data_IF_122897204695
#
_entry.id   IF_122897204695
#
_cell.length_a   1.000
_cell.length_b   1.000
_cell.length_c   1.000
_cell.angle_alpha   90.00
_cell.angle_beta   90.00
_cell.angle_gamma   90.00
#
_symmetry.space_group_name_H-M   'P 1'
#
loop_
_entity.id
_entity.type
_entity.pdbx_description
1 polymer ?
#
# COMPACT_ATOMS: atom_id res chain seq x y z
N UNK A 1 11.81 -4.04 -15.51
CA UNK A 1 10.53 -3.07 -15.61
C UNK A 1 9.44 -4.09 -14.33
N UNK A 2 9.43 -3.53 -13.86
CA UNK A 2 8.27 -4.06 -12.13
C UNK A 2 7.35 -4.56 -12.92
N UNK A 3 6.25 -5.74 -12.84
CA UNK A 3 5.31 -6.21 -13.16
C UNK A 3 4.22 -5.57 -12.77
N UNK A 4 3.42 -4.57 -12.36
CA UNK A 4 2.13 -4.33 -11.84
C UNK A 4 0.92 -4.92 -12.25
N UNK A 5 0.49 -5.41 -13.08
CA UNK A 5 -0.07 -6.24 -13.64
C UNK A 5 -1.65 -5.84 -13.76
N UNK A 6 -1.94 -4.35 -14.51
CA UNK A 6 -3.07 -3.96 -14.90
C UNK A 6 -2.89 -2.93 -15.81
N UNK A 7 -2.52 -2.65 -17.01
CA UNK A 7 -2.45 -1.25 -17.69
C UNK A 7 -4.00 -1.06 -17.62
N UNK A 8 -4.69 0.44 -16.69
CA UNK A 8 -5.83 0.64 -15.93
C UNK A 8 -6.76 1.51 -17.83
N UNK A 9 -5.86 1.80 -18.57
CA UNK A 9 -6.16 2.94 -19.28
C UNK A 9 -6.57 4.27 -18.74
N UNK A 10 -7.08 5.25 -19.67
CA UNK A 10 -7.02 6.80 -19.05
C UNK A 10 -8.38 6.69 -18.30
N UNK A 11 -8.27 6.41 -16.78
CA UNK A 11 -9.17 6.36 -16.03
C UNK A 11 -9.05 7.89 -15.73
N UNK A 12 -9.92 8.83 -15.52
CA UNK A 12 -9.70 10.29 -15.35
C UNK A 12 -9.58 10.30 -13.71
N UNK A 13 -8.28 11.20 -13.99
CA UNK A 13 -7.56 11.24 -12.41
C UNK A 13 -8.09 12.40 -11.73
N UNK A 14 -8.79 11.59 -10.70
CA UNK A 14 -9.32 12.76 -9.90
C UNK A 14 -8.45 13.41 -8.62
N UNK A 15 -8.79 14.74 -8.48
CA UNK A 15 -7.25 15.01 -7.94
C UNK A 15 -7.81 15.53 -6.48
N UNK A 16 -7.29 15.46 -5.55
CA UNK A 16 -7.78 16.06 -4.29
C UNK A 16 -7.85 17.64 -4.31
N UNK A 17 -8.52 18.64 -3.67
CA UNK A 17 -8.01 20.04 -3.79
C UNK A 17 -8.83 20.52 -2.64
N UNK A 18 -7.49 21.00 -2.05
CA UNK A 18 -7.88 21.12 -0.58
C UNK A 18 -8.36 20.19 0.49
N UNK A 19 -7.45 19.09 0.78
CA UNK A 19 -8.28 17.86 1.70
C UNK A 19 -9.87 17.32 1.51
N UNK A 20 -10.36 17.86 0.43
CA UNK A 20 -11.70 17.60 -0.10
C UNK A 20 -11.26 16.89 -1.56
N UNK A 21 -11.87 15.52 -1.94
CA UNK A 21 -12.25 14.99 -3.12
C UNK A 21 -11.44 13.45 -2.69
N UNK A 22 -11.25 12.21 -3.54
CA UNK A 22 -11.31 11.26 -3.31
C UNK A 22 -9.68 11.41 -3.85
N UNK A 23 -8.65 10.43 -3.08
CA UNK A 23 -7.10 10.08 -3.49
C UNK A 23 -7.05 9.91 -5.07
N UNK A 24 -5.70 10.33 -5.41
CA UNK A 24 -5.90 9.88 -6.82
C UNK A 24 -5.47 8.47 -7.22
N UNK A 25 -5.71 7.92 -8.80
CA UNK A 25 -5.55 6.37 -8.90
C UNK A 25 -4.20 6.70 -9.42
N UNK A 26 -3.14 5.47 -9.21
CA UNK A 26 -2.06 5.74 -10.05
C UNK A 26 -2.31 5.03 -10.81
N UNK A 27 -1.64 5.62 -12.09
CA UNK A 27 -1.36 5.13 -13.47
C UNK A 27 -0.13 4.01 -13.03
N UNK A 28 -0.06 2.91 -14.08
CA UNK A 28 1.16 1.96 -14.04
C UNK A 28 2.66 2.64 -14.09
N UNK A 29 2.49 3.58 -15.32
CA UNK A 29 3.56 4.74 -15.27
C UNK A 29 3.92 5.70 -14.09
N UNK A 30 3.09 6.07 -13.09
CA UNK A 30 2.87 6.84 -12.05
C UNK A 30 3.78 5.74 -10.91
N UNK A 31 3.36 4.72 -11.12
CA UNK A 31 3.65 3.84 -10.43
C UNK A 31 5.35 3.34 -10.58
N UNK A 32 5.61 3.38 -11.69
CA UNK A 32 6.73 2.67 -12.23
C UNK A 32 7.63 3.72 -11.57
N UNK A 33 7.47 5.34 -12.13
CA UNK A 33 7.96 6.54 -11.19
C UNK A 33 8.44 6.27 -9.56
N UNK A 34 7.40 6.21 -9.29
CA UNK A 34 7.57 6.44 -7.85
C UNK A 34 8.51 4.80 -7.22
N UNK A 35 8.20 3.95 -7.72
CA UNK A 35 8.73 2.77 -6.89
C UNK A 35 10.17 2.56 -7.58
N UNK A 36 10.74 2.88 -9.05
CA UNK A 36 11.97 2.81 -9.31
C UNK A 36 12.71 4.43 -9.11
N UNK A 37 12.12 5.39 -8.92
CA UNK A 37 12.78 6.56 -9.02
C UNK A 37 12.51 7.41 -7.91
N UNK A 38 11.16 7.52 -7.16
CA UNK A 38 10.60 8.53 -6.64
C UNK A 38 11.44 7.88 -5.01
N UNK A 39 10.87 6.42 -4.27
CA UNK A 39 11.29 6.21 -3.23
C UNK A 39 12.64 5.66 -3.21
N UNK A 40 13.66 6.64 -1.78
CA UNK A 40 15.02 6.46 -2.24
C UNK A 40 15.56 4.91 -1.07
N UNK A 41 14.61 4.32 -0.49
CA UNK A 41 15.20 3.48 0.64
C UNK A 41 14.27 1.73 0.23
N UNK A 42 15.04 0.50 0.28
CA UNK A 42 14.15 -0.30 0.04
C UNK A 42 13.01 -0.46 1.17
N UNK A 43 13.62 -0.14 2.12
CA UNK A 43 12.27 0.05 3.49
C UNK A 43 11.05 1.02 2.82
N UNK A 44 11.51 2.26 2.09
CA UNK A 44 10.05 2.43 1.76
C UNK A 44 9.71 2.22 0.47
N UNK A 45 10.16 1.79 -0.41
CA UNK A 45 9.54 0.77 -1.51
C UNK A 45 9.05 -0.69 -1.05
N UNK A 46 9.41 -1.12 -0.48
CA UNK A 46 8.61 -2.18 0.58
C UNK A 46 7.50 -1.75 1.04
N UNK A 47 7.15 -1.09 2.37
CA UNK A 47 6.00 -0.14 2.52
C UNK A 47 5.36 0.43 1.33
N UNK A 48 5.06 1.11 0.65
CA UNK A 48 4.27 1.07 -0.58
C UNK A 48 3.80 0.20 -1.22
N UNK A 49 4.87 -1.13 -1.73
CA UNK A 49 4.12 -1.54 -2.52
C UNK A 49 3.50 -3.06 -1.51
N UNK A 50 3.51 -3.28 -0.39
CA UNK A 50 2.65 -3.65 1.19
C UNK A 50 1.44 -2.97 0.71
N UNK A 51 1.59 -1.67 0.87
CA UNK A 51 0.02 -1.03 0.56
C UNK A 51 -0.84 -1.29 -0.50
N UNK A 52 0.21 -1.34 -2.43
CA UNK A 52 -0.35 -1.40 -2.85
C UNK A 52 -0.77 -3.00 -3.19
N UNK A 53 -0.07 -3.99 -2.83
CA UNK A 53 -0.13 -5.18 -3.57
C UNK A 53 -1.30 -6.30 -2.39
N UNK A 54 -1.65 -5.60 -1.14
CA UNK A 54 -2.21 -6.28 -0.27
C UNK A 54 -3.12 -5.20 -0.18
N UNK A 55 -3.80 -4.01 -0.42
CA UNK A 55 -4.23 -3.05 -0.65
C UNK A 55 -4.97 -2.83 1.09
N UNK A 56 -4.00 -2.87 2.11
CA UNK A 56 -3.96 -2.35 3.39
C UNK A 56 -4.06 -1.01 3.70
N UNK A 57 -4.54 -0.49 4.85
CA UNK A 57 -4.18 0.90 5.22
C UNK A 57 -2.91 1.14 5.54
N UNK A 58 -2.17 2.48 5.73
CA UNK A 58 -0.80 2.69 6.13
C UNK A 58 -0.79 2.26 7.54
N UNK A 59 -1.34 2.38 8.44
CA UNK A 59 -1.35 2.29 9.58
C UNK A 59 -1.45 1.09 9.99
N UNK A 60 -2.40 -0.05 8.86
CA UNK A 60 -1.77 -1.43 9.13
C UNK A 60 -0.68 -2.27 8.87
N UNK A 61 0.08 -1.89 7.76
CA UNK A 61 1.47 -1.57 6.87
C UNK A 61 2.33 -1.03 8.40
N UNK A 62 2.03 -0.15 8.96
CA UNK A 62 3.28 0.34 9.33
C UNK A 62 3.08 -0.23 11.01
N UNK A 63 2.44 -1.06 11.42
CA UNK A 63 2.74 -2.28 12.34
C UNK A 63 2.71 -3.65 12.20
N UNK A 64 3.12 -3.79 11.09
CA UNK A 64 4.05 -4.67 10.70
C UNK A 64 4.89 -5.58 11.18
N UNK A 65 5.11 -6.81 11.93
CA UNK A 65 6.35 -7.41 11.99
C UNK A 65 6.67 -8.30 11.73
N UNK A 66 8.00 -8.01 11.78
CA UNK A 66 8.76 -9.52 10.44
C UNK A 66 8.31 -10.85 10.97
N UNK A 67 7.40 -11.34 11.70
CA UNK A 67 7.15 -12.60 12.09
C UNK A 67 5.99 -12.78 11.39
N UNK A 68 5.11 -11.53 10.77
CA UNK A 68 3.79 -11.72 9.96
C UNK A 68 4.13 -11.67 8.54
N UNK A 69 5.27 -11.63 7.68
CA UNK A 69 5.83 -11.84 6.52
C UNK A 69 6.42 -13.92 6.88
N UNK A 70 5.54 -14.24 6.51
CA UNK A 70 6.15 -15.76 6.03
C UNK A 70 5.45 -16.50 5.18
N UNK A 71 6.60 -17.51 4.62
CA UNK A 71 6.28 -18.68 3.42
C UNK A 71 5.46 -17.45 2.22
N UNK A 72 4.63 -17.73 2.18
CA UNK A 72 3.51 -16.98 0.57
C UNK A 72 3.17 -16.11 1.44
N UNK A 73 2.92 -15.21 2.43
CA UNK A 73 1.53 -15.09 2.86
C UNK A 73 2.47 -13.38 3.71
N UNK A 74 1.37 -12.54 3.73
CA UNK A 74 1.96 -11.35 4.93
C UNK A 74 0.24 -11.25 5.69
N UNK A 75 0.53 -11.30 6.83
CA UNK A 75 -0.66 -11.55 8.27
C UNK A 75 -0.79 -10.56 8.53
N UNK A 76 -1.91 -9.68 8.97
CA UNK A 76 -3.02 -8.56 9.26
C UNK A 76 -3.44 -9.20 10.00
N UNK A 77 -3.12 -9.14 11.62
CA UNK A 77 -3.43 -9.01 13.03
C UNK A 77 -4.55 -8.43 13.31
N UNK A 78 -5.91 -9.28 14.10
CA UNK A 78 -6.97 -8.24 14.71
C UNK A 78 -6.05 -7.01 15.13
N UNK A 79 -5.41 -6.80 16.28
CA UNK A 79 -4.90 -5.60 16.79
C UNK A 79 -4.40 -5.10 16.11
N UNK A 80 -3.66 -4.74 14.80
CA UNK A 80 -3.24 -3.63 13.75
C UNK A 80 -4.50 -3.40 13.00
N UNK A 81 -5.66 -4.45 12.55
CA UNK A 81 -6.93 -3.73 12.30
C UNK A 81 -7.57 -3.09 12.96
N UNK A 82 -7.92 -1.82 13.14
CA UNK A 82 -8.82 -1.00 14.18
C UNK A 82 -10.21 -1.58 13.83
N UNK A 83 -11.05 -2.07 14.79
CA UNK A 83 -12.32 -2.81 14.81
C UNK A 83 -12.65 -3.89 14.00
N UNK A 84 -11.60 -4.55 13.52
CA UNK A 84 -12.25 -5.97 12.64
C UNK A 84 -11.78 -6.85 13.24
N UNK A 85 -13.21 -8.33 13.48
CA UNK A 85 -13.07 -9.22 14.47
C UNK A 85 -11.47 -10.44 14.02
N UNK A 86 -11.42 -10.14 12.94
CA UNK A 86 -10.13 -11.50 12.49
C UNK A 86 -8.69 -11.28 11.92
N UNK A 87 -7.96 -12.12 11.84
CA UNK A 87 -6.76 -11.85 11.46
C UNK A 87 -7.15 -11.94 9.89
N UNK A 88 -6.58 -11.45 9.09
CA UNK A 88 -6.41 -11.54 7.89
C UNK A 88 -5.03 -11.41 7.01
N UNK A 89 -4.76 -12.98 6.61
CA UNK A 89 -3.95 -13.01 5.57
C UNK A 89 -4.01 -12.89 4.08
N UNK A 90 -3.07 -12.13 3.33
CA UNK A 90 -2.59 -12.09 2.07
C UNK A 90 -1.45 -12.60 1.63
N UNK A 91 -2.38 -13.66 0.42
CA UNK A 91 -1.14 -13.97 -0.35
C UNK A 91 0.02 -13.10 -0.99
N UNK A 92 1.61 -13.31 -0.90
CA UNK A 92 2.91 -12.61 -1.29
C UNK A 92 2.63 -12.93 -3.25
N UNK A 93 1.93 -11.93 -3.72
CA UNK A 93 2.10 -12.07 -5.20
C UNK A 93 3.57 -11.79 -5.98
N UNK A 94 3.72 -11.93 -6.96
CA UNK A 94 4.88 -11.67 -7.43
C UNK A 94 5.67 -10.70 -7.62
N UNK A 95 4.84 -9.31 -8.25
CA UNK A 95 5.30 -8.28 -7.69
C UNK A 95 5.72 -7.98 -6.35
N UNK A 96 4.62 -8.15 -4.91
CA UNK A 96 5.20 -7.75 -3.52
C UNK A 96 6.43 -9.18 -3.69
N UNK A 97 6.58 -9.82 -3.81
CA UNK A 97 7.87 -10.73 -3.36
C UNK A 97 8.99 -9.88 -4.09
N UNK A 98 9.24 -9.03 -5.26
CA UNK A 98 10.22 -8.96 -5.65
C UNK A 98 10.83 -8.06 -5.17
N UNK A 99 9.77 -6.56 -4.24
CA UNK A 99 9.78 -5.68 -3.57
C UNK A 99 10.74 -6.20 -2.05
N UNK A 100 10.26 -7.34 -1.55
CA UNK A 100 10.21 -7.78 -0.43
C UNK A 100 11.44 -8.32 -0.13
N UNK A 101 11.56 -8.93 -1.24
CA UNK A 101 13.28 -10.30 -1.41
C UNK A 101 14.50 -8.69 -1.42
N UNK A 102 14.21 -7.64 -2.15
CA UNK A 102 15.13 -6.56 -2.32
C UNK A 102 15.82 -6.17 -1.36
N UNK A 103 14.74 -5.84 -0.53
CA UNK A 103 14.70 -5.59 0.72
C UNK A 103 15.80 -6.55 1.67
N UNK A 104 14.83 -7.43 1.73
CA UNK A 104 15.83 -8.60 2.56
C UNK A 104 17.49 -8.46 2.09
N UNK A 105 17.44 -8.53 0.73
CA UNK A 105 18.67 -8.87 0.04
C UNK A 105 19.71 -7.90 0.88
N UNK A 106 18.72 -6.41 0.89
CA UNK A 106 19.95 -5.36 1.41
C UNK A 106 20.05 -5.61 2.27
N UNK A 107 20.01 -6.49 3.50
CA UNK A 107 20.60 -6.82 5.23
C UNK A 107 20.17 -5.40 5.91
N UNK A 108 19.12 -4.79 5.54
CA UNK A 108 18.38 -3.38 6.15
C UNK A 108 17.59 -4.21 6.68
N UNK A 109 16.62 -5.29 6.38
CA UNK A 109 15.03 -5.53 6.40
C UNK A 109 15.38 -6.14 8.12
N UNK A 110 14.51 -5.84 9.06
CA UNK A 110 14.55 -6.49 10.67
C UNK A 110 14.09 -8.08 10.21
N UNK A 111 14.89 -8.92 10.90
CA UNK A 111 14.12 -10.18 11.22
C UNK A 111 13.07 -10.55 12.12
N UNK A 112 13.14 -9.82 13.30
CA UNK A 112 12.37 -9.22 14.43
C UNK A 112 11.52 -8.16 14.78
N UNK A 113 10.75 -7.95 15.36
CA UNK A 113 10.17 -6.83 15.90
C UNK A 113 9.21 -5.99 14.56
N UNK A 114 9.05 -4.84 14.82
CA UNK A 114 8.40 -4.24 13.50
C UNK A 114 9.31 -3.97 11.95
N UNK A 115 8.55 -3.91 11.06
CA UNK A 115 9.20 -3.87 10.15
C UNK A 115 9.60 -2.42 9.82
N UNK A 116 8.63 -1.81 9.78
CA UNK A 116 9.04 -0.40 9.35
C UNK A 116 9.27 0.51 10.77
N UNK A 117 10.69 0.10 11.43
CA UNK A 117 11.00 0.54 12.37
C UNK A 117 10.91 2.50 12.45
N UNK A 118 10.32 3.05 13.51
CA UNK A 118 11.78 4.52 13.63
C UNK A 118 12.66 4.88 13.86
N UNK A 119 13.31 5.68 13.55
CA UNK A 119 14.86 5.70 14.41
C UNK A 119 14.75 5.80 15.96
N UNK A 120 15.93 4.78 16.39
CA UNK A 120 16.63 4.72 17.64
C UNK A 120 16.35 5.56 18.75
N UNK A 121 15.84 6.87 18.22
CA UNK A 121 15.97 7.96 19.28
C UNK A 121 14.51 8.46 19.15
N UNK A 122 13.59 7.77 18.49
CA UNK A 122 12.52 7.76 18.76
C UNK A 122 11.37 7.44 19.87
N UNK A 123 10.19 8.32 20.41
CA UNK A 123 9.63 8.06 21.19
C UNK A 123 8.14 6.48 20.69
N UNK A 124 8.48 6.82 19.11
CA UNK A 124 7.51 5.44 18.70
C UNK A 124 8.23 4.52 17.88
N UNK A 125 7.80 3.15 18.33
CA UNK A 125 8.75 1.86 18.13
C UNK A 125 8.37 1.50 16.70
N UNK A 126 7.91 2.09 15.99
CA UNK A 126 7.54 2.23 14.37
C UNK A 126 7.47 3.78 13.21
N UNK A 127 7.73 3.92 12.22
CA UNK A 127 7.38 4.88 11.67
C UNK A 127 5.96 5.52 11.64
N UNK A 128 5.86 6.95 12.37
CA UNK A 128 4.63 7.39 12.16
C UNK A 128 3.88 7.67 11.02
N UNK A 129 2.91 7.78 11.26
CA UNK A 129 1.85 7.86 9.85
C UNK A 129 2.19 9.60 9.04
N UNK A 130 2.68 10.40 9.97
CA UNK A 130 2.72 11.92 9.42
C UNK A 130 4.55 11.52 8.37
N UNK A 131 5.51 10.76 8.89
CA UNK A 131 6.57 10.01 8.66
C UNK A 131 6.49 9.55 7.30
N UNK A 132 5.72 8.74 7.39
CA UNK A 132 5.38 7.92 6.29
C UNK A 132 4.73 8.71 4.81
N UNK A 133 3.78 9.94 5.25
CA UNK A 133 2.93 10.81 4.45
C UNK A 133 4.27 11.50 3.80
N UNK A 134 5.20 12.06 4.51
CA UNK A 134 6.49 13.13 4.09
C UNK A 134 7.36 12.49 3.29
N UNK A 135 7.35 11.12 3.56
CA UNK A 135 8.45 10.44 2.68
C UNK A 135 7.65 9.64 1.63
N UNK A 136 6.12 9.56 1.21
CA UNK A 136 5.22 9.34 0.07
C UNK A 136 5.55 11.07 -0.70
N UNK A 137 4.99 12.15 -0.37
CA UNK A 137 5.30 13.59 -0.70
C UNK A 137 6.77 13.64 -1.20
N UNK A 138 7.49 13.85 -0.49
CA UNK A 138 8.92 13.95 -1.02
C UNK A 138 9.33 12.76 -2.40
N UNK A 139 8.80 11.57 -2.44
CA UNK A 139 8.97 10.69 -3.81
C UNK A 139 8.16 11.03 -4.68
N UNK A 140 6.84 11.66 -4.20
CA UNK A 140 6.38 12.17 -5.25
C UNK A 140 6.58 13.97 -5.90
N UNK A 141 7.00 14.75 -4.90
CA UNK A 141 7.36 15.74 -5.67
C UNK A 141 8.99 15.54 -6.42
N UNK A 142 9.99 13.99 -6.04
CA UNK A 142 10.63 13.50 -6.42
C UNK A 142 10.67 13.78 -8.42
N UNK A 143 9.62 12.99 -8.32
CA UNK A 143 8.90 12.62 -9.53
C UNK A 143 8.11 13.38 -10.35
N UNK A 144 7.51 14.57 -10.11
CA UNK A 144 6.73 15.22 -10.40
C UNK A 144 5.39 14.56 -10.31
N UNK A 145 4.68 14.02 -9.56
CA UNK A 145 3.23 13.62 -9.49
C UNK A 145 2.35 14.15 -8.17
N UNK A 146 1.46 14.75 -8.41
CA UNK A 146 0.32 15.65 -7.84
C UNK A 146 -0.50 14.93 -7.45
N UNK A 147 -1.03 15.35 -6.12
CA UNK A 147 -2.53 14.57 -5.60
C UNK A 147 -2.81 13.01 -4.91
N UNK A 148 -1.20 12.43 -4.64
CA UNK A 148 -1.11 11.35 -4.04
C UNK A 148 -1.38 11.12 -2.37
N UNK A 149 -1.94 10.54 -1.77
CA UNK A 149 -1.90 10.40 -1.01
C UNK A 149 -1.53 8.97 -0.62
N UNK A 150 -1.13 8.67 0.83
CA UNK A 150 -1.31 6.75 1.27
C UNK A 150 -2.59 6.11 1.17
N UNK A 151 -3.79 6.25 0.93
CA UNK A 151 -4.96 5.88 0.26
C UNK A 151 -5.03 5.75 -1.13
N UNK A 152 -4.39 6.22 -1.93
CA UNK A 152 -3.54 6.08 -3.18
C UNK A 152 -3.74 4.78 -3.67
N UNK A 153 -2.66 4.43 -3.17
CA UNK A 153 -2.65 3.20 -3.31
C UNK A 153 -3.25 1.50 -3.10
N UNK A 154 -3.99 1.92 -1.82
CA UNK A 154 -5.38 0.94 -1.57
C UNK A 154 -6.39 1.29 -2.75
N UNK A 155 -6.95 2.42 -2.95
CA UNK A 155 -7.86 2.76 -3.92
C UNK A 155 -7.16 2.05 -5.82
N UNK A 156 -5.89 2.35 -5.42
CA UNK A 156 -5.48 1.62 -7.41
C UNK A 156 -5.47 0.04 -7.06
N UNK A 157 -5.03 -0.40 -6.12
CA UNK A 157 -5.31 -1.97 -5.70
C UNK A 157 -7.21 -2.50 -5.79
N UNK A 158 -7.64 -1.75 -5.27
CA UNK A 158 -9.04 -2.45 -5.34
C UNK A 158 -9.69 -1.83 -6.61
N UNK A 159 -9.12 -0.97 -7.38
CA UNK A 159 -9.74 -0.40 -8.72
C UNK A 159 -8.96 -1.84 -10.05
N UNK A 160 -8.01 -2.11 -9.32
CA UNK A 160 -7.23 -3.61 -10.40
C UNK A 160 -7.92 -4.30 -10.17
N UNK A 161 -8.25 -4.68 -9.17
CA UNK A 161 -9.15 -6.23 -8.70
C UNK A 161 -10.54 -5.94 -9.56
N UNK A 162 -11.19 -4.58 -9.34
CA UNK A 162 -12.20 -4.53 -10.12
C UNK A 162 -12.23 -4.80 -11.78
N UNK A 163 -10.67 -4.09 -12.03
CA UNK A 163 -10.81 -4.24 -13.65
C UNK A 163 -10.52 -6.36 -13.84
N UNK A 164 -9.81 -7.06 -13.71
CA UNK A 164 -9.78 -8.15 -12.93
C UNK A 164 -10.87 -9.31 -12.80
N UNK A 165 -12.42 -8.32 -13.01
CA UNK A 165 -13.50 -8.97 -12.99
C UNK A 165 -13.74 -9.71 -11.61
N UNK A 166 -12.83 -9.41 -10.15
CA UNK A 166 -13.47 -9.49 -8.63
C UNK A 166 -14.25 -8.70 -8.50
N UNK A 167 -15.59 -9.40 -7.84
CA UNK A 167 -16.87 -9.17 -7.61
C UNK A 167 -16.65 -8.57 -6.08
N UNK A 168 -17.69 -7.38 -6.01
CA UNK A 168 -17.29 -6.49 -4.89
C UNK A 168 -17.48 -7.30 -3.28
N UNK A 169 -18.05 -8.72 -3.23
CA UNK A 169 -17.52 -9.39 -2.15
C UNK A 169 -15.93 -9.98 -2.05
N UNK A 170 -15.79 -10.87 -2.91
CA UNK A 170 -14.16 -10.92 -3.02
C UNK A 170 -13.59 -9.76 -2.90
N UNK A 171 -13.61 -8.51 -3.33
CA UNK A 171 -13.02 -7.43 -2.96
C UNK A 171 -13.01 -6.65 -1.58
N UNK A 172 -13.73 -6.92 -0.99
CA UNK A 172 -14.62 -6.55 0.09
C UNK A 172 -13.41 -7.81 1.51
N UNK A 173 -13.65 -9.19 0.87
CA UNK A 173 -13.00 -9.87 1.77
C UNK A 173 -11.80 -9.51 1.95
N UNK A 174 -11.01 -9.50 0.80
CA UNK A 174 -9.51 -8.84 0.21
C UNK A 174 -8.77 -7.67 0.80
N UNK A 175 -9.99 -6.96 1.33
CA UNK A 175 -9.29 -5.33 1.59
C UNK A 175 -9.98 -5.74 2.90
N UNK A 176 -10.90 -6.11 3.34
CA UNK A 176 -11.45 -5.83 5.14
C UNK A 176 -12.20 -4.98 4.86
N UNK A 177 -13.14 -4.35 4.21
CA UNK A 177 -13.59 -3.38 4.20
C UNK A 177 -15.08 -3.70 4.97
N UNK A 178 -15.75 -3.36 6.29
CA UNK A 178 -15.93 -3.65 6.94
C UNK A 178 -17.94 -3.50 6.19
N UNK A 179 -17.87 -2.05 5.90
CA UNK A 179 -19.86 -1.91 5.37
C UNK A 179 -19.05 -1.98 3.61
N UNK A 180 -20.19 -2.15 2.98
CA UNK A 180 -20.07 -2.57 1.31
C UNK A 180 -20.27 -0.90 0.71
N UNK A 181 -20.80 -0.27 1.62
CA UNK A 181 -21.23 1.43 0.90
C UNK A 181 -19.53 2.22 0.80
N UNK A 182 -18.92 1.64 1.81
CA UNK A 182 -17.16 2.01 1.43
C UNK A 182 -16.26 2.12 0.57
N UNK A 183 -16.86 0.57 -0.42
CA UNK A 183 -16.59 0.35 -1.22
C UNK A 183 -17.59 0.42 -2.67
N UNK A 184 -18.29 0.58 -2.84
CA UNK A 184 -19.24 1.23 -3.53
C UNK A 184 -19.11 2.82 -3.96
N UNK A 185 -18.17 3.41 -2.85
CA UNK A 185 -16.94 4.79 -3.45
C UNK A 185 -16.28 4.28 -4.59
N UNK A 186 -16.05 3.01 -4.57
CA UNK A 186 -15.03 2.80 -5.79
C UNK A 186 -15.22 2.65 -7.17
N UNK A 187 -16.64 1.88 -7.19
CA UNK A 187 -17.29 0.95 -8.21
C UNK A 187 -18.41 2.49 -9.09
N UNK A 188 -18.70 3.37 -8.60
CA UNK A 188 -19.63 4.69 -9.04
C UNK A 188 -18.55 5.38 -9.97
N UNK A 189 -16.96 5.10 -10.10
CA UNK A 189 -16.18 5.66 -10.75
C UNK A 189 -15.66 5.03 -11.87
N UNK A 190 -15.83 4.49 -12.14
CA UNK A 190 -15.33 3.73 -13.61
C UNK A 190 -16.23 4.01 -14.87
#
# INVERSE_FOLDING_TARGET
>A
MINFDIDLGNLEASAKVDGHGQAKLLTDEELGRLFEEGFQTWRDRALFAICLFTGCRISEALQLKAEMIRGNFVTFTRQTRKGKTGTQQVEIVPGLRSFLKDWQQSGEMPESGYLFRARPDSKQPFLSRMQAHEVLQLACDFVGIEGVSTHSFRRTYITKLRAKGYSPAQIQRRTGHKRRENLMHYFDQV
#
